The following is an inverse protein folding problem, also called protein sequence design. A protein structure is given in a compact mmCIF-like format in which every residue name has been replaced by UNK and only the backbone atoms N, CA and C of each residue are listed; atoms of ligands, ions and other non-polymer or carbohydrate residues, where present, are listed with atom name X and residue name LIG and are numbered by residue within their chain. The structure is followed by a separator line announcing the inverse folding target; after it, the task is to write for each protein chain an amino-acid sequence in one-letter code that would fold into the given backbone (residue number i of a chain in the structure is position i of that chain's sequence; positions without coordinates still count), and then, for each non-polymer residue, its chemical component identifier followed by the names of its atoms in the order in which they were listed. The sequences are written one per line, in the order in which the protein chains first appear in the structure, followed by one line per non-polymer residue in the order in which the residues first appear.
data_IF_054071556055
#
_entry.id   IF_054071556055
#
_cell.length_a   1.000
_cell.length_b   1.000
_cell.length_c   1.000
_cell.angle_alpha   90.00
_cell.angle_beta   90.00
_cell.angle_gamma   90.00
#
_symmetry.space_group_name_H-M   'P 1'
#
loop_
_entity.id
_entity.type
_entity.pdbx_description
1 polymer ?
#
# COMPACT_ATOMS: atom_id res chain seq x y z
N UNK A 1 23.47 5.88 12.34
CA UNK A 1 23.70 4.87 13.41
C UNK A 1 22.22 4.01 13.12
N UNK A 2 22.50 2.94 12.37
CA UNK A 2 21.77 1.95 13.09
C UNK A 2 21.34 1.18 14.45
N UNK A 3 20.06 1.36 14.77
CA UNK A 3 20.27 0.82 16.09
C UNK A 3 19.92 -0.90 15.51
N UNK A 4 20.91 -1.56 15.62
CA UNK A 4 21.12 -3.17 15.60
C UNK A 4 19.86 -3.76 16.91
N UNK A 5 18.82 -3.73 16.95
CA UNK A 5 18.05 -4.27 17.45
C UNK A 5 17.35 -5.68 17.21
N UNK A 6 18.03 -6.31 17.97
CA UNK A 6 17.87 -7.93 17.39
C UNK A 6 16.09 -8.36 17.36
N UNK A 7 15.45 -7.49 17.83
CA UNK A 7 13.98 -7.56 17.82
C UNK A 7 13.41 -6.80 16.15
N UNK A 8 14.06 -6.06 15.46
CA UNK A 8 14.13 -5.68 13.90
C UNK A 8 13.65 -6.60 13.17
N UNK A 9 14.17 -7.58 12.99
CA UNK A 9 13.75 -8.48 11.65
C UNK A 9 12.08 -9.30 12.32
N UNK A 10 11.98 -9.51 13.38
CA UNK A 10 10.87 -10.08 13.88
C UNK A 10 9.79 -8.63 13.71
N UNK A 11 10.01 -7.54 13.86
CA UNK A 11 9.05 -6.36 14.08
C UNK A 11 8.66 -6.01 12.26
N UNK A 12 9.67 -5.99 11.24
CA UNK A 12 9.68 -5.80 10.23
C UNK A 12 8.77 -6.75 9.30
N UNK A 13 9.41 -8.40 10.10
CA UNK A 13 8.19 -9.47 9.44
C UNK A 13 6.60 -9.20 9.97
N UNK A 14 6.56 -8.34 11.30
CA UNK A 14 5.14 -8.19 11.94
C UNK A 14 4.20 -7.04 10.93
N UNK A 15 5.02 -6.29 10.25
CA UNK A 15 5.02 -5.62 9.43
C UNK A 15 4.41 -5.36 7.90
N UNK A 16 5.48 -6.61 7.52
CA UNK A 16 5.08 -6.88 6.28
C UNK A 16 3.65 -7.93 5.99
N UNK A 17 3.23 -8.77 6.91
CA UNK A 17 2.03 -9.43 7.19
C UNK A 17 0.77 -8.50 7.19
N UNK A 18 1.36 -7.63 7.96
CA UNK A 18 -0.02 -7.07 8.59
C UNK A 18 -0.10 -6.12 7.37
N UNK A 19 0.89 -5.55 6.39
CA UNK A 19 0.55 -4.91 5.15
C UNK A 19 -0.09 -5.95 3.76
N UNK A 20 0.27 -7.04 3.98
CA UNK A 20 0.12 -8.24 3.22
C UNK A 20 -1.50 -8.19 3.06
N UNK A 21 -1.44 -8.55 4.53
CA UNK A 21 -3.55 -8.79 4.92
C UNK A 21 -4.22 -7.67 5.07
N UNK A 22 -3.82 -6.00 5.09
CA UNK A 22 -4.36 -4.56 4.35
C UNK A 22 -4.66 -5.00 3.23
N UNK A 23 -3.51 -5.00 2.16
CA UNK A 23 -3.94 -5.03 1.25
C UNK A 23 -4.55 -5.70 0.02
N UNK A 24 -4.94 -7.17 0.54
CA UNK A 24 -6.28 -8.29 1.23
C UNK A 24 -7.47 -7.48 1.11
N UNK A 25 -7.39 -6.50 2.21
CA UNK A 25 -8.52 -5.60 2.60
C UNK A 25 -8.76 -4.62 1.63
N UNK A 26 -7.72 -4.05 1.04
CA UNK A 26 -8.19 -3.32 0.04
C UNK A 26 -8.45 -3.05 -1.06
N UNK A 27 -8.52 -5.17 -1.41
CA UNK A 27 -9.16 -5.77 -3.25
C UNK A 27 -10.98 -5.48 -3.33
N UNK A 28 -11.05 -5.00 -1.97
CA UNK A 28 -12.83 -4.40 -1.82
C UNK A 28 -13.73 -3.31 -2.68
N UNK A 29 -12.60 -2.61 -3.28
CA UNK A 29 -12.82 -1.19 -4.35
C UNK A 29 -11.92 -1.88 -5.72
N UNK A 30 -12.89 -1.65 -6.74
CA UNK A 30 -12.08 -1.72 -8.06
C UNK A 30 -11.05 -0.97 -8.36
N UNK A 31 -9.85 -1.85 -8.81
CA UNK A 31 -8.73 -0.94 -9.15
C UNK A 31 -8.09 -0.26 -8.05
N UNK A 32 -8.31 -0.51 -7.25
CA UNK A 32 -7.31 0.13 -5.80
C UNK A 32 -6.10 -0.42 -5.52
N UNK A 33 -5.85 -1.75 -5.19
CA UNK A 33 -4.56 -2.17 -5.19
C UNK A 33 -3.86 -2.12 -6.63
N UNK A 34 -4.25 -2.25 -7.27
CA UNK A 34 -3.51 -2.46 -8.68
C UNK A 34 -2.72 -0.40 -8.73
N UNK A 35 -3.90 0.09 -8.62
CA UNK A 35 -3.75 1.98 -8.51
C UNK A 35 -2.57 2.06 -7.70
N UNK A 36 -2.74 1.65 -6.55
CA UNK A 36 -2.10 2.11 -5.31
C UNK A 36 -0.44 1.23 -5.29
N UNK A 37 -0.85 0.05 -5.81
CA UNK A 37 0.80 -0.42 -6.34
C UNK A 37 1.67 0.32 -7.76
N UNK A 38 0.93 0.40 -8.45
CA UNK A 38 1.47 1.18 -9.28
C UNK A 38 2.18 2.10 -8.80
N UNK A 39 1.26 3.61 -7.95
CA UNK A 39 2.44 4.59 -7.68
C UNK A 39 3.19 4.28 -7.15
N UNK A 40 3.15 3.27 -5.72
CA UNK A 40 4.33 2.85 -5.20
C UNK A 40 5.27 2.32 -5.78
N UNK A 41 5.33 1.45 -6.17
CA UNK A 41 6.29 1.13 -7.21
C UNK A 41 6.97 2.10 -8.32
N UNK A 42 6.43 3.39 -9.17
CA UNK A 42 6.82 4.33 -9.76
C UNK A 42 7.78 5.12 -8.57
N UNK A 43 7.46 5.44 -7.62
CA UNK A 43 8.01 6.24 -6.54
C UNK A 43 9.29 5.18 -6.31
N UNK A 44 9.22 4.13 -5.85
CA UNK A 44 10.13 3.17 -5.74
C UNK A 44 11.56 3.22 -6.94
N UNK A 45 11.23 3.34 -7.92
CA UNK A 45 12.00 3.28 -9.31
C UNK A 45 12.77 4.39 -9.25
N UNK A 46 11.96 5.51 -8.80
CA UNK A 46 12.45 6.96 -8.39
C UNK A 46 13.15 7.17 -7.80
N UNK A 47 12.82 6.22 -6.57
CA UNK A 47 13.61 6.67 -5.30
C UNK A 47 15.07 5.57 -4.88
N UNK A 48 15.36 4.36 -6.13
CA UNK A 48 16.21 3.80 -6.26
C UNK A 48 17.38 4.46 -7.21
N UNK A 49 16.61 5.10 -8.31
CA UNK A 49 17.55 5.70 -9.22
C UNK A 49 18.00 7.32 -8.31
N UNK A 50 17.36 7.57 -7.50
CA UNK A 50 17.79 8.90 -7.10
C UNK A 50 19.28 8.45 -5.83
N UNK A 51 19.02 7.09 -5.21
CA UNK A 51 19.99 6.58 -4.07
C UNK A 51 21.05 6.14 -4.68
N UNK A 52 20.89 5.37 -6.05
CA UNK A 52 21.90 5.14 -6.77
C UNK A 52 22.08 3.56 -7.17
N UNK A 53 21.19 3.40 -6.79
CA UNK A 53 20.69 1.61 -6.72
C UNK A 53 20.03 1.83 -8.28
N UNK A 54 20.63 1.74 -9.02
CA UNK A 54 19.80 1.85 -10.82
C UNK A 54 20.01 0.04 -11.31
N UNK A 55 20.44 -0.45 -10.79
CA UNK A 55 20.37 -2.22 -11.37
C UNK A 55 18.91 -3.01 -10.67
N UNK A 56 18.82 -2.42 -9.35
CA UNK A 56 17.64 -2.46 -8.82
C UNK A 56 16.23 -2.06 -9.05
N UNK A 57 16.34 -0.69 -9.66
CA UNK A 57 15.21 -0.22 -9.77
C UNK A 57 14.35 -0.89 -11.31
N UNK A 58 14.98 -1.42 -12.08
CA UNK A 58 14.44 -2.51 -12.87
C UNK A 58 13.17 -3.32 -12.62
N UNK A 59 12.90 -4.14 -11.56
CA UNK A 59 12.18 -4.32 -10.34
C UNK A 59 11.01 -4.06 -10.43
N UNK A 60 11.09 -2.73 -9.77
CA UNK A 60 9.87 -1.72 -9.30
C UNK A 60 9.43 -1.22 -10.92
N UNK A 61 10.10 -0.68 -11.62
CA UNK A 61 9.94 -0.39 -13.04
C UNK A 61 8.90 -1.45 -13.98
N UNK A 62 9.25 -2.73 -14.10
CA UNK A 62 8.99 -3.78 -14.47
C UNK A 62 7.49 -4.19 -13.98
N UNK A 63 7.51 -4.07 -12.20
CA UNK A 63 6.03 -4.47 -12.12
C UNK A 63 5.14 -3.12 -12.33
N UNK A 64 5.94 -2.26 -12.11
CA UNK A 64 4.55 -0.69 -12.25
C UNK A 64 3.97 -1.24 -13.99
N UNK A 65 4.88 -1.44 -15.00
CA UNK A 65 4.77 -1.90 -16.36
C UNK A 65 3.37 -2.93 -15.99
N UNK A 66 3.17 -3.85 -15.53
CA UNK A 66 2.54 -4.98 -15.53
C UNK A 66 1.33 -4.98 -14.74
N UNK A 67 1.06 -3.79 -13.26
CA UNK A 67 -0.02 -3.17 -13.13
C UNK A 67 -0.54 -2.44 -13.56
N UNK A 68 -0.12 -1.42 -14.50
CA UNK A 68 -0.65 -0.43 -15.42
C UNK A 68 -1.43 -1.45 -16.41
N UNK A 69 -0.85 -2.50 -16.96
CA UNK A 69 -1.21 -3.26 -18.03
C UNK A 69 -2.80 -4.19 -16.96
N UNK A 70 -2.76 -4.22 -16.47
CA UNK A 70 -3.51 -5.71 -15.35
C UNK A 70 -4.83 -4.08 -14.94
N UNK A 71 -4.55 -2.79 -14.27
CA UNK A 71 -5.28 -2.02 -14.25
C UNK A 71 -6.04 -1.71 -15.06
N UNK A 72 -6.04 -1.95 -16.63
CA UNK A 72 -7.52 -1.63 -17.84
C UNK A 72 -7.98 -2.79 -17.66
N UNK A 73 -8.07 -3.55 -16.91
CA UNK A 73 -9.18 -4.37 -17.04
C UNK A 73 -9.75 -4.61 -15.18
N UNK A 74 -9.01 -4.03 -14.28
CA UNK A 74 -9.52 -4.01 -12.89
C UNK A 74 -9.64 -1.95 -12.27
N UNK A 75 -9.78 -1.36 -13.48
CA UNK A 75 -10.40 0.09 -13.46
C UNK A 75 -11.71 -0.37 -13.24
N UNK A 76 -12.63 0.77 -12.33
CA UNK A 76 -13.80 0.71 -12.63
C UNK A 76 -14.82 1.27 -13.66
N UNK A 77 -15.75 -0.24 -14.16
CA UNK A 77 -16.44 -1.01 -13.00
C UNK A 77 -15.49 -2.28 -13.44
N UNK A 78 -14.37 -3.09 -12.99
CA UNK A 78 -13.70 -4.05 -12.63
C UNK A 78 -14.20 -5.31 -13.64
N UNK A 79 -13.71 -5.69 -14.45
CA UNK A 79 -13.98 -7.05 -15.43
C UNK A 79 -12.95 -8.25 -14.44
N UNK A 80 -11.75 -7.83 -14.07
CA UNK A 80 -10.84 -8.25 -13.83
C UNK A 80 -10.20 -7.78 -11.66
N UNK A 81 -10.14 -8.92 -10.71
CA UNK A 81 -9.32 -8.83 -9.97
C UNK A 81 -8.43 -9.37 -9.83
N UNK A 82 -6.77 -8.72 -8.96
CA UNK A 82 -5.75 -9.30 -8.67
C UNK A 82 -6.00 -10.53 -7.36
N UNK A 83 -7.20 -10.50 -6.68
CA UNK A 83 -7.45 -11.44 -5.91
C UNK A 83 -6.56 -11.52 -5.02
N UNK A 84 -6.39 -12.84 -4.55
CA UNK A 84 -5.30 -12.96 -2.89
C UNK A 84 -3.95 -12.84 -3.38
N UNK A 85 -3.48 -13.33 -4.44
CA UNK A 85 -2.12 -13.38 -4.92
C UNK A 85 -1.66 -12.15 -5.24
N UNK A 86 -2.52 -11.93 -5.95
CA UNK A 86 -1.57 -9.95 -6.86
C UNK A 86 -1.63 -9.41 -5.88
N UNK A 87 -2.84 -9.26 -4.78
CA UNK A 87 -2.84 -8.65 -3.50
C UNK A 87 -1.20 -8.81 -2.57
N UNK A 88 -0.99 -10.21 -2.30
CA UNK A 88 0.06 -10.78 -1.60
C UNK A 88 1.00 -10.24 -1.94
N UNK A 89 1.62 -10.65 -3.11
CA UNK A 89 2.69 -10.04 -4.32
C UNK A 89 3.14 -8.65 -4.31
N UNK A 90 1.94 -8.23 -4.85
CA UNK A 90 2.09 -6.28 -4.58
C UNK A 90 2.45 -5.68 -3.44
N UNK A 91 1.88 -6.16 -2.43
CA UNK A 91 2.26 -5.85 -0.78
C UNK A 91 3.30 -6.09 -0.45
N UNK A 92 3.87 -7.21 -0.58
CA UNK A 92 5.42 -8.12 -0.55
C UNK A 92 6.63 -7.60 -1.51
N UNK A 93 6.18 -6.87 -2.45
CA UNK A 93 7.07 -6.20 -3.22
C UNK A 93 7.32 -4.40 -2.81
N UNK A 94 6.24 -3.54 -2.08
CA UNK A 94 6.25 -2.75 -1.70
C UNK A 94 6.91 -2.35 -0.03
N UNK A 95 7.13 -3.88 0.27
CA UNK A 95 7.38 -3.82 1.39
C UNK A 95 9.08 -4.83 1.50
N UNK A 96 8.88 -5.50 0.30
CA UNK A 96 10.48 -6.15 0.50
C UNK A 96 11.32 -5.67 0.00
N UNK A 97 11.02 -5.04 -1.27
CA UNK A 97 11.95 -3.95 -2.01
C UNK A 97 12.70 -2.77 -1.24
N UNK A 98 12.41 -1.67 -0.19
CA UNK A 98 12.79 -1.12 0.38
C UNK A 98 14.06 -1.78 1.43
N UNK A 99 13.62 -2.73 1.97
CA UNK A 99 14.48 -3.42 2.43
C UNK A 99 15.70 -4.10 2.13
N UNK A 100 15.70 -4.09 0.84
CA UNK A 100 16.65 -5.11 0.17
C UNK A 100 17.56 -3.73 0.00
N UNK A 101 17.51 -2.59 -0.44
CA UNK A 101 18.45 -1.52 -0.38
C UNK A 101 18.54 -0.54 0.65
N UNK A 102 18.20 -1.58 1.99
CA UNK A 102 18.53 -0.73 3.61
C UNK A 102 17.84 0.55 3.68
N UNK A 103 17.00 0.68 3.14
CA UNK A 103 15.69 1.74 3.36
C UNK A 103 14.75 1.30 3.80
N UNK A 104 14.50 0.38 4.75
CA UNK A 104 13.20 -0.38 5.55
C UNK A 104 12.25 0.55 5.15
N UNK A 105 12.48 1.42 6.04
CA UNK A 105 11.13 2.52 6.55
C UNK A 105 10.79 3.38 5.11
N UNK A 106 11.54 3.33 4.15
CA UNK A 106 10.21 4.07 2.85
C UNK A 106 8.97 3.13 2.94
N UNK A 107 9.36 1.41 3.09
CA UNK A 107 8.10 0.81 3.22
C UNK A 107 6.49 1.60 3.77
N UNK A 108 6.72 2.42 4.64
CA UNK A 108 6.16 2.56 5.93
C UNK A 108 5.18 3.84 4.81
N UNK A 109 5.58 5.06 3.82
CA UNK A 109 4.72 6.09 3.58
C UNK A 109 4.26 5.69 2.07
N UNK A 110 5.11 4.48 1.23
CA UNK A 110 4.70 3.85 -0.13
C UNK A 110 3.30 2.91 0.62
N UNK A 111 3.57 2.17 1.02
CA UNK A 111 2.36 1.50 1.68
C UNK A 111 0.64 2.28 2.41
N UNK A 112 0.97 3.59 2.06
CA UNK A 112 -0.18 4.70 3.01
C UNK A 112 -1.65 3.84 2.55
N UNK A 113 -1.64 3.82 1.74
CA UNK A 113 -3.30 3.34 1.44
C UNK A 113 -3.74 2.50 1.95
N UNK A 114 -3.08 0.96 1.75
CA UNK A 114 -3.12 -0.34 2.76
C UNK A 114 -3.35 -0.13 3.57
N UNK A 115 -2.22 0.80 4.35
CA UNK A 115 -1.78 0.95 6.18
C UNK A 115 -3.45 1.70 6.30
N UNK A 116 -4.03 2.46 5.87
CA UNK A 116 -5.54 3.42 6.57
C UNK A 116 -6.54 2.61 5.71
N UNK A 117 -6.31 1.85 5.01
CA UNK A 117 -7.27 0.85 4.86
C UNK A 117 -7.38 -0.29 5.55
N UNK A 118 -6.22 -0.92 5.99
CA UNK A 118 -6.28 -2.34 6.88
C UNK A 118 -6.18 -1.15 8.43
N UNK A 119 -5.76 -0.65 8.97
CA UNK A 119 -5.52 0.36 10.26
C UNK A 119 -7.12 0.65 10.35
N UNK A 120 -8.20 0.84 9.67
CA UNK A 120 -9.74 1.71 9.92
C UNK A 120 -10.12 0.26 9.99
N UNK A 121 -9.98 -1.20 9.65
CA UNK A 121 -10.27 -2.06 10.14
C UNK A 121 -10.12 -2.84 11.64
N UNK A 122 -8.73 -2.41 11.79
CA UNK A 122 -8.16 -3.26 13.06
C UNK A 122 -8.66 -1.90 13.81
N UNK A 123 -8.63 -0.66 13.99
CA UNK A 123 -9.67 0.04 15.29
C UNK A 123 -11.03 -0.19 15.34
N UNK A 124 -11.59 -0.73 14.03
CA UNK A 124 -13.11 -0.76 14.53
C UNK A 124 -12.76 -2.16 15.03
N UNK A 125 -12.75 -3.42 14.81
CA UNK A 125 -12.68 -4.57 15.78
C UNK A 125 -11.92 -3.82 16.98
N UNK A 126 -10.85 -3.81 17.61
CA UNK A 126 -10.59 -3.08 18.96
C UNK A 126 -11.68 -2.66 19.46
N UNK A 127 -11.94 -1.47 18.68
CA UNK A 127 -13.19 -0.88 19.54
C UNK A 127 -14.42 -1.69 19.73
N UNK A 128 -14.97 -2.32 18.71
CA UNK A 128 -16.01 -3.29 18.93
C UNK A 128 -16.13 -4.24 19.95
N UNK A 129 -14.95 -4.56 20.19
CA UNK A 129 -14.53 -5.79 21.55
C UNK A 129 -14.52 -5.00 22.87
N UNK A 130 -14.13 -3.71 22.70
CA UNK A 130 -14.05 -2.91 23.73
C UNK A 130 -14.93 -2.18 24.45
N UNK A 131 -16.07 -1.62 23.62
CA UNK A 131 -16.84 -0.94 23.86
C UNK A 131 -18.62 -1.59 23.34
N UNK A 132 -18.68 -2.55 23.03
CA UNK A 132 -19.27 -3.27 22.00
C UNK A 132 -20.23 -2.19 21.10
N UNK A 133 -19.54 -1.34 20.46
CA UNK A 133 -20.30 -0.33 19.72
C UNK A 133 -19.19 -0.11 18.54
N UNK A 134 -19.48 -0.14 16.96
CA UNK A 134 -18.69 0.28 15.80
C UNK A 134 -18.16 1.63 15.79
N UNK A 135 -17.01 1.77 15.87
CA UNK A 135 -16.61 3.39 15.63
C UNK A 135 -16.75 4.07 14.62
N UNK A 136 -16.65 3.23 13.29
CA UNK A 136 -17.20 4.41 12.03
C UNK A 136 -18.37 3.36 11.83
N UNK A 137 -19.48 4.13 10.79
CA UNK A 137 -20.29 3.61 10.31
C UNK A 137 -20.47 2.30 8.82
N UNK A 138 -18.87 2.33 8.35
CA UNK A 138 -18.48 1.14 7.99
C UNK A 138 -16.67 1.45 8.00
N UNK A 139 -16.15 -0.06 8.21
CA UNK A 139 -14.86 -0.38 7.34
C UNK A 139 -14.74 -1.37 6.49
N UNK A 140 -13.54 -1.33 5.75
CA UNK A 140 -12.60 -0.11 5.30
C UNK A 140 -12.92 1.02 5.11
N UNK A 141 -12.25 1.68 4.82
CA UNK A 141 -12.14 3.39 4.31
C UNK A 141 -13.16 3.33 3.33
N UNK A 142 -12.77 2.27 1.83
CA UNK A 142 -13.53 2.36 0.61
C UNK A 142 -14.93 2.43 0.91
N UNK A 143 -15.31 1.51 1.55
CA UNK A 143 -16.83 1.01 2.04
C UNK A 143 -17.46 2.34 3.05
N UNK A 144 -16.68 2.95 3.81
CA UNK A 144 -17.26 4.19 4.74
C UNK A 144 -17.48 5.28 3.40
N UNK A 145 -16.63 5.69 2.23
CA UNK A 145 -16.84 6.51 0.65
C UNK A 145 -18.01 5.84 0.14
N UNK A 146 -18.33 4.97 -0.05
CA UNK A 146 -19.70 4.37 -0.94
C UNK A 146 -20.66 4.81 0.35
N UNK A 147 -20.26 4.23 1.39
CA UNK A 147 -21.96 4.33 2.26
C UNK A 147 -21.81 6.28 2.40
N UNK A 148 -21.07 7.04 1.90
CA UNK A 148 -21.19 8.31 1.50
C UNK A 148 -21.92 9.18 0.67
N UNK A 149 -22.35 8.11 -0.44
CA UNK A 149 -22.62 8.08 -1.70
C UNK A 149 -21.49 8.74 -3.23
N UNK A 150 -20.28 8.32 -2.37
CA UNK A 150 -18.83 8.68 -3.61
C UNK A 150 -18.91 7.36 -4.68
N UNK A 151 -18.76 7.61 -6.00
CA UNK A 151 -18.42 6.85 -6.79
C UNK A 151 -17.49 5.88 -6.80
N UNK A 152 -17.13 4.68 -7.66
CA UNK A 152 -16.12 3.86 -7.22
C UNK A 152 -15.12 4.24 -7.77
N UNK A 153 -14.90 4.91 -9.06
CA UNK A 153 -13.93 5.67 -9.52
C UNK A 153 -13.50 6.85 -8.98
N UNK A 154 -14.52 7.85 -8.07
CA UNK A 154 -13.79 8.56 -6.78
C UNK A 154 -13.10 7.95 -5.87
N UNK A 155 -13.70 7.14 -5.77
CA UNK A 155 -12.51 6.16 -4.72
C UNK A 155 -11.55 5.72 -5.18
N UNK A 156 -11.41 5.29 -6.27
CA UNK A 156 -10.10 4.57 -7.33
C UNK A 156 -9.36 6.29 -6.73
N UNK A 157 -9.40 7.09 -7.67
CA UNK A 157 -8.88 8.67 -7.06
C UNK A 157 -8.58 8.80 -5.91
N UNK A 158 -9.28 8.98 -5.19
CA UNK A 158 -9.11 9.13 -3.55
C UNK A 158 -7.86 8.15 -3.11
N UNK A 159 -7.71 6.65 -3.15
CA UNK A 159 -6.87 5.87 -3.02
C UNK A 159 -5.39 6.06 -3.88
N UNK A 160 -5.55 6.47 -4.82
CA UNK A 160 -4.63 7.05 -5.48
C UNK A 160 -3.76 7.97 -5.01
N UNK A 161 -4.57 9.00 -4.76
CA UNK A 161 -4.23 10.10 -4.40
C UNK A 161 -3.13 10.03 -2.66
N UNK A 162 -4.07 9.02 -2.53
CA UNK A 162 -3.19 8.77 -0.84
C UNK A 162 -1.80 8.10 -0.99
N UNK A 163 -1.99 7.34 -2.31
CA UNK A 163 -0.65 6.82 -2.74
C UNK A 163 0.48 7.44 -2.89
N UNK A 164 0.21 8.76 -3.87
CA UNK A 164 1.02 10.26 -4.04
C UNK A 164 1.52 10.64 -3.21
N UNK A 165 0.78 11.23 -2.19
CA UNK A 165 0.63 11.76 -0.58
C UNK A 165 1.69 10.74 -0.14
N UNK A 166 1.85 9.64 0.15
CA UNK A 166 2.92 8.50 0.45
C UNK A 166 3.73 8.57 -0.13
N UNK A 167 4.17 8.52 -1.55
CA UNK A 167 5.33 8.34 -2.27
C UNK A 167 5.58 9.90 -1.98
N UNK A 168 5.55 11.29 -1.66
CA UNK A 168 5.85 12.71 -1.53
C UNK A 168 6.76 12.41 -0.30
N UNK A 169 5.78 11.57 0.58
CA UNK A 169 6.77 11.66 2.34
C UNK A 169 7.66 11.01 2.33
N UNK A 170 7.47 9.68 1.50
CA UNK A 170 8.85 8.69 0.99
C UNK A 170 10.03 9.49 0.69
N UNK A 171 9.97 10.41 -0.98
CA UNK A 171 10.77 11.16 -1.09
C UNK A 171 11.27 12.14 0.31
N UNK A 172 10.58 12.39 0.80
CA UNK A 172 10.88 14.03 1.80
C UNK A 172 11.82 12.74 2.85
N UNK A 173 11.62 11.54 3.43
CA UNK A 173 12.66 10.91 4.25
C UNK A 173 13.71 10.83 3.90
N UNK A 174 13.88 10.14 2.07
CA UNK A 174 15.11 9.97 1.61
C UNK A 174 15.84 10.67 1.27
N UNK A 175 15.33 12.13 1.72
CA UNK A 175 16.10 13.45 1.25
C UNK A 175 16.93 13.81 3.02
N UNK A 176 16.46 13.36 3.77
CA UNK A 176 16.61 13.60 5.07
C UNK A 176 17.83 12.21 5.81
N UNK A 177 17.53 11.08 5.01
CA UNK A 177 18.28 10.13 5.53
C UNK A 177 20.36 9.53 5.20
#
# INVERSE_FOLDING_TARGET
GYVECALAPLLWAVLLVAMAEAARVADGADGTVCGAAFAAMLGLMMLETQLGWFPLAVFPAALAGALMAFLLWDFPPAKLHPGRCGCLYAAGAIGCIPLCIGYAELSIPLALPFRVEGGMVVLQVLFCRWKGRPLFAAAPLHRWLEKRGMSAVNIFYSLCALSVCGLALAVCLARWA
#
